data_IF_208778255437
#
_entry.id   IF_208778255437
#
_cell.length_a   1.000
_cell.length_b   1.000
_cell.length_c   1.000
_cell.angle_alpha   90.00
_cell.angle_beta   90.00
_cell.angle_gamma   90.00
#
_symmetry.space_group_name_H-M   'P 1'
#
loop_
_entity.id
_entity.type
_entity.pdbx_description
1 polymer ?
#
# COMPACT_ATOMS: atom_id res chain seq x y z
N UNK A 1 -4.24 5.05 26.08
CA UNK A 1 -5.47 3.47 25.78
C UNK A 1 -3.89 1.97 26.06
N UNK A 2 -4.42 1.01 26.96
CA UNK A 2 -3.22 -0.39 26.95
C UNK A 2 -4.33 -1.26 26.00
N UNK A 3 -3.48 -1.34 25.22
CA UNK A 3 -4.19 -2.12 23.64
C UNK A 3 -3.49 -3.64 23.54
N UNK A 4 -1.78 -3.81 24.30
CA UNK A 4 -1.67 -4.91 24.92
C UNK A 4 -2.53 -5.75 25.75
N UNK A 5 -3.16 -5.16 26.77
CA UNK A 5 -4.42 -5.77 27.19
C UNK A 5 -5.65 -6.94 26.14
N UNK A 6 -5.20 -8.10 25.85
CA UNK A 6 -5.94 -9.11 24.85
C UNK A 6 -7.61 -8.30 24.52
N UNK A 7 -8.08 -8.63 25.85
CA UNK A 7 -9.40 -8.13 26.14
C UNK A 7 -10.10 -6.83 25.87
N UNK A 8 -9.05 -5.97 25.94
CA UNK A 8 -9.54 -4.29 25.89
C UNK A 8 -9.58 -3.98 23.74
N UNK A 9 -8.64 -5.37 23.26
CA UNK A 9 -8.55 -4.88 21.80
C UNK A 9 -9.54 -5.59 21.09
N UNK A 10 -9.65 -6.97 21.74
CA UNK A 10 -10.64 -7.63 21.16
C UNK A 10 -12.33 -6.74 21.17
N UNK A 11 -12.15 -6.16 22.46
CA UNK A 11 -13.75 -5.67 22.08
C UNK A 11 -13.81 -4.17 21.56
N UNK A 12 -12.78 -3.74 21.33
CA UNK A 12 -12.59 -2.32 20.36
C UNK A 12 -13.00 -3.04 18.75
N UNK A 13 -12.24 -4.39 18.05
CA UNK A 13 -12.46 -5.01 17.42
C UNK A 13 -13.79 -4.87 17.05
N UNK A 14 -14.86 -5.84 18.14
CA UNK A 14 -16.06 -6.33 18.00
C UNK A 14 -17.03 -4.96 17.76
N UNK A 15 -16.75 -3.53 18.77
CA UNK A 15 -16.89 -2.54 18.72
C UNK A 15 -16.90 -1.95 17.61
N UNK A 16 -16.33 -1.50 16.69
CA UNK A 16 -15.89 -1.18 14.95
C UNK A 16 -16.62 -2.07 14.39
N UNK A 17 -16.47 -3.44 14.69
CA UNK A 17 -17.16 -4.35 13.76
C UNK A 17 -19.04 -4.41 13.51
N UNK A 18 -19.32 -4.05 14.94
CA UNK A 18 -20.60 -3.97 15.17
C UNK A 18 -21.17 -2.69 14.82
N UNK A 19 -20.62 -1.37 14.86
CA UNK A 19 -21.13 0.00 14.21
C UNK A 19 -21.30 -0.37 13.09
N UNK A 20 -20.13 -0.56 12.23
CA UNK A 20 -19.63 -0.77 10.77
C UNK A 20 -21.18 -1.78 9.71
N UNK A 21 -21.38 -2.97 10.90
CA UNK A 21 -22.42 -3.27 10.69
C UNK A 21 -23.81 -2.65 10.91
N UNK A 22 -24.16 -1.89 11.64
CA UNK A 22 -25.37 -0.62 12.29
C UNK A 22 -25.51 -0.08 11.03
N UNK A 23 -24.00 0.77 11.01
CA UNK A 23 -24.25 1.47 9.42
C UNK A 23 -24.55 1.09 8.40
N UNK A 24 -24.18 0.10 7.89
CA UNK A 24 -24.83 -0.56 6.52
C UNK A 24 -26.36 -1.08 6.53
N UNK A 25 -26.81 -1.59 7.94
CA UNK A 25 -28.32 -1.83 7.78
C UNK A 25 -29.19 -0.52 7.71
N UNK A 26 -28.25 0.17 8.49
CA UNK A 26 -29.66 1.94 8.72
C UNK A 26 -29.19 2.53 6.94
N UNK A 27 -28.38 2.04 6.20
CA UNK A 27 -28.05 2.83 5.01
C UNK A 27 -29.64 1.88 3.89
N UNK A 28 -29.49 0.51 4.54
CA UNK A 28 -30.57 -0.38 3.82
C UNK A 28 -31.85 -0.09 4.42
N UNK A 29 -32.11 0.07 5.64
CA UNK A 29 -33.22 0.82 5.88
C UNK A 29 -33.54 2.10 5.22
N UNK A 30 -32.84 3.04 5.08
CA UNK A 30 -33.34 4.59 4.62
C UNK A 30 -33.77 4.19 3.58
N UNK A 31 -33.13 3.33 2.16
CA UNK A 31 -33.50 2.73 0.89
C UNK A 31 -35.16 2.38 1.03
N UNK A 32 -35.03 1.20 2.03
CA UNK A 32 -36.72 0.84 2.36
C UNK A 32 -38.11 1.81 3.00
N UNK A 33 -37.02 2.61 3.68
CA UNK A 33 -38.32 3.53 4.40
C UNK A 33 -38.62 4.79 2.96
N UNK A 34 -37.54 4.82 2.22
CA UNK A 34 -37.73 5.87 0.75
C UNK A 34 -38.78 5.30 -0.22
N UNK A 35 -38.92 4.26 0.10
CA UNK A 35 -39.27 3.53 -1.23
C UNK A 35 -40.67 2.93 -0.90
N UNK A 36 -41.10 3.19 0.68
CA UNK A 36 -42.60 3.33 0.74
C UNK A 36 -43.62 4.56 1.20
N UNK A 37 -42.41 5.68 0.80
CA UNK A 37 -42.45 6.86 0.93
C UNK A 37 -42.32 7.74 2.12
N UNK A 38 -41.73 6.99 3.06
CA UNK A 38 -41.28 7.65 4.30
C UNK A 38 -40.36 8.42 4.47
N UNK A 39 -39.88 9.70 3.85
CA UNK A 39 -39.31 10.94 3.53
C UNK A 39 -38.39 11.00 5.03
N UNK A 40 -38.93 11.39 5.86
CA UNK A 40 -38.33 11.97 7.21
C UNK A 40 -37.88 10.39 7.76
N UNK A 41 -38.44 9.34 7.70
CA UNK A 41 -37.88 8.29 8.65
C UNK A 41 -36.64 8.06 7.89
N UNK A 42 -37.10 8.30 6.41
CA UNK A 42 -35.41 7.32 5.42
C UNK A 42 -34.25 8.78 5.91
N UNK A 43 -34.38 9.82 6.19
CA UNK A 43 -33.77 10.93 6.51
C UNK A 43 -33.12 10.42 7.92
N UNK A 44 -33.81 10.14 9.16
CA UNK A 44 -33.23 9.79 10.32
C UNK A 44 -32.15 8.41 10.43
N UNK A 45 -32.86 7.56 9.44
CA UNK A 45 -31.90 6.32 9.84
C UNK A 45 -30.30 6.90 8.45
N UNK A 46 -30.53 7.46 7.41
CA UNK A 46 -29.08 8.33 7.25
C UNK A 46 -28.67 8.95 8.11
N UNK A 47 -28.73 9.80 8.74
CA UNK A 47 -28.49 10.80 9.85
C UNK A 47 -27.83 9.79 10.97
N UNK A 48 -28.74 8.63 11.49
CA UNK A 48 -27.84 7.83 12.45
C UNK A 48 -26.78 7.08 11.51
N UNK A 49 -26.74 6.72 10.80
CA UNK A 49 -26.01 5.87 9.99
C UNK A 49 -24.55 6.55 10.12
N UNK A 50 -24.63 7.98 9.59
CA UNK A 50 -23.47 8.77 9.63
C UNK A 50 -23.00 8.97 10.81
N UNK A 51 -23.48 8.63 11.99
CA UNK A 51 -23.37 8.82 13.65
C UNK A 51 -22.90 7.52 13.68
N UNK A 52 -23.04 5.98 13.28
CA UNK A 52 -22.47 5.11 13.40
C UNK A 52 -21.04 4.90 12.86
N UNK A 53 -21.00 5.82 11.76
CA UNK A 53 -19.62 6.04 10.99
C UNK A 53 -18.69 6.49 11.77
N UNK A 54 -18.91 7.89 12.42
CA UNK A 54 -18.40 8.35 13.50
C UNK A 54 -17.37 7.79 14.33
N UNK A 55 -19.05 6.85 15.69
CA UNK A 55 -18.21 5.64 16.52
C UNK A 55 -17.39 4.54 15.69
N UNK A 56 -17.44 3.99 14.35
CA UNK A 56 -17.05 3.44 14.29
C UNK A 56 -15.13 4.07 13.86
N UNK A 57 -15.30 5.40 13.76
CA UNK A 57 -14.05 5.40 13.53
C UNK A 57 -13.46 6.28 14.39
N UNK A 58 -13.86 6.50 15.48
CA UNK A 58 -13.88 6.44 17.06
C UNK A 58 -13.30 5.50 17.91
N UNK A 59 -13.98 4.08 17.61
CA UNK A 59 -13.13 2.85 17.74
C UNK A 59 -11.95 2.19 17.12
N UNK A 60 -12.09 3.11 15.94
CA UNK A 60 -10.28 2.55 14.87
C UNK A 60 -9.59 3.50 15.32
N UNK A 61 -9.26 4.62 15.50
CA UNK A 61 -8.99 5.53 16.15
C UNK A 61 -7.78 5.01 17.09
N UNK A 62 -8.77 3.73 18.31
CA UNK A 62 -8.55 3.88 19.60
C UNK A 62 -7.25 2.83 19.08
N UNK A 63 -7.66 1.96 17.79
CA UNK A 63 -7.05 0.85 17.60
C UNK A 63 -5.92 1.23 17.04
N UNK A 64 -5.65 2.15 16.16
CA UNK A 64 -4.89 2.43 15.67
C UNK A 64 -4.53 3.93 15.64
N UNK A 65 -3.91 3.96 16.62
CA UNK A 65 -3.41 5.83 17.35
C UNK A 65 -2.06 5.79 16.53
N UNK A 66 -1.45 5.55 15.79
CA UNK A 66 -0.86 5.24 14.77
C UNK A 66 -0.87 6.21 13.79
N UNK A 67 -2.27 5.88 12.63
CA UNK A 67 -2.80 6.53 11.93
C UNK A 67 -3.08 7.93 12.21
N UNK A 68 -3.53 8.32 13.30
CA UNK A 68 -4.42 9.89 14.19
C UNK A 68 -3.12 10.82 12.89
N UNK A 69 -3.71 11.44 12.69
CA UNK A 69 -3.02 12.52 11.94
C UNK A 69 -4.04 14.31 12.65
N UNK A 70 -3.64 14.72 13.48
CA UNK A 70 -3.88 15.90 13.82
C UNK A 70 -3.80 16.89 13.10
N UNK A 71 -2.66 17.50 12.60
CA UNK A 71 -2.15 18.18 11.74
C UNK A 71 -1.42 17.74 10.15
N UNK A 72 -2.66 17.52 9.20
CA UNK A 72 -1.64 17.25 7.72
C UNK A 72 -0.28 17.84 7.51
N UNK A 73 -0.16 19.36 7.31
CA UNK A 73 0.58 20.06 6.87
C UNK A 73 2.18 20.11 7.33
N UNK A 74 1.57 19.71 9.11
CA UNK A 74 2.99 19.80 10.25
C UNK A 74 3.52 18.07 9.78
N UNK A 75 2.95 17.05 9.04
CA UNK A 75 3.78 15.82 8.57
C UNK A 75 5.03 16.36 7.67
N UNK A 76 6.23 15.79 7.83
CA UNK A 76 6.82 15.20 7.13
C UNK A 76 6.28 14.65 5.83
N UNK A 77 7.46 14.70 4.72
CA UNK A 77 6.95 13.60 3.40
C UNK A 77 7.31 11.94 3.63
N UNK A 78 8.13 12.11 5.03
CA UNK A 78 8.27 10.45 5.28
C UNK A 78 7.24 10.13 6.10
N UNK A 79 6.77 10.77 7.05
CA UNK A 79 5.76 10.17 7.65
C UNK A 79 4.56 10.26 7.07
N UNK A 80 3.97 11.14 5.99
CA UNK A 80 2.96 10.76 5.31
C UNK A 80 3.28 9.58 4.53
N UNK A 81 4.17 9.31 3.95
CA UNK A 81 4.87 8.10 3.37
C UNK A 81 4.13 6.87 4.23
N UNK A 82 5.20 6.83 5.57
CA UNK A 82 4.72 5.57 6.47
C UNK A 82 3.19 5.47 6.77
N UNK A 83 2.72 6.24 6.70
CA UNK A 83 1.17 6.61 7.27
C UNK A 83 0.52 5.69 6.05
N UNK A 84 0.46 6.38 4.71
CA UNK A 84 0.13 5.69 4.14
C UNK A 84 0.46 4.18 3.20
N UNK A 85 1.77 4.13 3.77
CA UNK A 85 1.84 2.53 3.63
C UNK A 85 1.63 1.29 4.80
N UNK A 86 1.18 2.37 5.95
CA UNK A 86 0.26 1.74 7.12
C UNK A 86 -1.48 1.06 6.36
N UNK A 87 -1.74 1.87 5.99
CA UNK A 87 -3.10 1.56 5.92
C UNK A 87 -3.29 0.74 4.44
N UNK A 88 -1.91 0.80 3.39
CA UNK A 88 -2.31 -0.01 2.35
C UNK A 88 -2.05 -1.99 3.15
N UNK A 89 -1.07 -1.96 4.15
CA UNK A 89 -0.72 -2.88 4.58
C UNK A 89 -2.11 -3.62 5.60
N UNK A 90 -2.65 -2.76 6.21
CA UNK A 90 -3.86 -3.38 7.17
C UNK A 90 -5.06 -3.64 5.94
N UNK A 91 -5.20 -3.14 4.64
CA UNK A 91 -5.93 -3.30 3.79
C UNK A 91 -5.26 -4.87 3.12
N UNK A 92 -4.02 -4.94 3.19
CA UNK A 92 -3.71 -6.08 2.18
C UNK A 92 -4.14 -7.12 3.49
N UNK A 93 -3.95 -7.00 4.57
CA UNK A 93 -3.98 -7.68 5.80
C UNK A 93 -5.70 -8.40 5.86
N UNK A 94 -6.48 -7.90 5.52
CA UNK A 94 -7.72 -7.83 5.82
C UNK A 94 -8.01 -8.36 4.87
N UNK A 95 -7.70 -8.43 3.82
CA UNK A 95 -8.25 -8.98 2.14
C UNK A 95 -7.58 -10.10 2.38
N UNK A 96 -6.37 -10.53 2.82
CA UNK A 96 -5.38 -11.61 2.63
C UNK A 96 -6.05 -12.79 4.02
N UNK A 97 -6.92 -12.20 4.53
CA UNK A 97 -7.87 -13.14 5.87
C UNK A 97 -8.79 -13.66 5.48
N UNK A 98 -9.36 -13.10 4.73
CA UNK A 98 -10.52 -12.63 3.61
C UNK A 98 -10.74 -14.04 2.85
N UNK A 99 -9.50 -14.06 1.54
CA UNK A 99 -8.99 -14.91 0.43
C UNK A 99 -9.18 -16.42 1.26
N UNK A 100 -8.18 -16.36 2.48
CA UNK A 100 -7.18 -17.48 2.74
C UNK A 100 -8.20 -18.24 3.88
N UNK A 101 -8.76 -17.31 4.62
CA UNK A 101 -9.21 -18.43 6.08
C UNK A 101 -11.00 -17.72 6.29
N UNK A 102 -11.14 -16.56 5.82
CA UNK A 102 -12.75 -16.59 6.55
C UNK A 102 -13.44 -16.61 5.60
N UNK A 103 -13.73 -16.71 4.45
CA UNK A 103 -14.37 -17.46 3.34
C UNK A 103 -13.89 -18.59 3.03
N UNK A 104 -13.41 -19.07 3.03
CA UNK A 104 -12.83 -20.72 2.70
C UNK A 104 -13.47 -21.34 3.82
N UNK A 105 -13.16 -20.97 4.90
CA UNK A 105 -14.26 -21.37 6.32
C UNK A 105 -15.82 -21.53 6.13
N UNK A 106 -16.39 -20.15 5.70
CA UNK A 106 -17.29 -20.35 5.42
C UNK A 106 -18.08 -20.91 4.20
N UNK A 107 -17.48 -21.34 3.27
CA UNK A 107 -17.58 -22.19 2.06
C UNK A 107 -17.46 -23.36 2.54
N UNK A 108 -16.69 -23.84 3.35
CA UNK A 108 -16.67 -25.01 3.81
C UNK A 108 -17.68 -25.84 4.64
N UNK A 109 -18.22 -24.27 5.52
CA UNK A 109 -19.73 -24.47 6.02
C UNK A 109 -20.87 -25.28 5.35
N UNK A 110 -21.36 -24.07 4.35
CA UNK A 110 -22.04 -23.66 3.15
C UNK A 110 -21.97 -24.89 2.82
N UNK A 111 -21.36 -25.59 2.28
CA UNK A 111 -21.10 -27.43 2.06
C UNK A 111 -21.92 -27.94 2.46
N UNK A 112 -21.21 -28.36 4.25
CA UNK A 112 -21.88 -28.83 4.99
C UNK A 112 -22.70 -28.61 5.25
N UNK A 113 -24.00 -28.02 5.14
CA UNK A 113 -25.03 -27.41 5.45
C UNK A 113 -25.56 -27.83 4.18
N UNK A 114 -24.88 -28.24 2.97
CA UNK A 114 -25.68 -28.43 1.59
C UNK A 114 -26.67 -27.10 0.91
N UNK A 115 -25.63 -26.08 1.34
CA UNK A 115 -26.30 -24.79 0.82
C UNK A 115 -25.35 -24.24 -0.12
N UNK A 116 -25.76 -24.80 -1.74
CA UNK A 116 -24.88 -24.75 -2.90
C UNK A 116 -24.80 -22.80 -2.84
N UNK A 117 -26.30 -22.32 -3.00
CA UNK A 117 -25.75 -20.52 -3.22
C UNK A 117 -25.41 -20.11 -2.22
N UNK A 118 -25.10 -20.37 -1.31
CA UNK A 118 -24.12 -19.74 -0.12
C UNK A 118 -22.57 -20.13 -0.34
N UNK A 119 -22.36 -21.26 -0.59
CA UNK A 119 -21.12 -21.91 -0.94
C UNK A 119 -20.83 -21.04 -2.41
N UNK A 120 -21.44 -20.88 -3.40
CA UNK A 120 -20.96 -20.25 -4.74
C UNK A 120 -20.37 -19.11 -4.19
N UNK A 121 -21.39 -18.11 -3.32
CA UNK A 121 -21.08 -16.67 -3.11
C UNK A 121 -20.15 -16.52 -2.41
N UNK A 122 -19.71 -17.56 -1.40
CA UNK A 122 -18.01 -17.65 -1.05
C UNK A 122 -17.34 -17.92 -1.52
N UNK A 123 -17.22 -18.85 -2.67
CA UNK A 123 -16.15 -18.64 -3.67
C UNK A 123 -15.96 -17.76 -4.88
N UNK A 124 -17.01 -16.64 -4.81
CA UNK A 124 -17.31 -15.57 -5.63
C UNK A 124 -16.31 -14.45 -5.04
N UNK A 125 -16.48 -14.53 -3.24
CA UNK A 125 -15.42 -13.62 -2.32
C UNK A 125 -14.42 -13.71 -2.26
N UNK A 126 -13.93 -15.02 -2.55
CA UNK A 126 -12.38 -15.89 -2.43
C UNK A 126 -11.60 -14.66 -3.43
N UNK A 127 -12.49 -15.37 -4.38
CA UNK A 127 -11.70 -14.24 -6.15
C UNK A 127 -11.61 -12.85 -5.70
N UNK A 128 -13.10 -12.30 -5.35
CA UNK A 128 -12.71 -10.74 -6.13
C UNK A 128 -11.67 -10.54 -4.69
N UNK A 129 -11.59 -10.81 -3.55
CA UNK A 129 -10.68 -10.50 -2.27
C UNK A 129 -9.03 -10.98 -2.58
N UNK A 130 -8.96 -11.78 -3.20
CA UNK A 130 -7.50 -12.13 -3.61
C UNK A 130 -7.47 -11.10 -5.03
N UNK A 131 -8.09 -9.99 -5.78
CA UNK A 131 -7.62 -9.35 -6.62
C UNK A 131 -7.73 -7.97 -6.02
N UNK A 132 -7.84 -7.71 -4.99
CA UNK A 132 -8.39 -6.39 -4.21
C UNK A 132 -6.88 -6.30 -3.39
N UNK A 133 -6.76 -7.89 -2.46
CA UNK A 133 -5.20 -8.33 -2.27
C UNK A 133 -3.93 -7.72 -3.17
N UNK A 134 -4.06 -8.25 -4.23
CA UNK A 134 -3.26 -8.34 -5.85
C UNK A 134 -2.97 -6.64 -6.10
N UNK A 135 -4.19 -5.98 -5.57
CA UNK A 135 -4.06 -4.21 -6.09
C UNK A 135 -3.68 -3.46 -5.18
N UNK A 136 -4.16 -4.08 -3.48
CA UNK A 136 -3.34 -3.09 -2.92
C UNK A 136 -1.53 -3.61 -3.09
N UNK A 137 -1.29 -5.19 -3.04
CA UNK A 137 -0.10 -5.13 -3.14
C UNK A 137 0.78 -4.32 -4.21
N UNK A 138 0.34 -4.18 -5.54
CA UNK A 138 1.13 -3.23 -6.55
C UNK A 138 1.27 -2.25 -6.15
N UNK A 139 -0.17 -1.61 -5.64
CA UNK A 139 -0.33 0.17 -5.15
C UNK A 139 0.79 0.08 -4.21
N UNK A 140 1.12 -0.42 -3.65
CA UNK A 140 2.14 -0.55 -2.36
C UNK A 140 3.78 -0.76 -2.68
N UNK A 141 3.75 -1.53 -3.70
CA UNK A 141 4.80 -1.75 -4.46
C UNK A 141 5.19 -0.43 -4.89
N UNK A 142 4.48 -0.16 -6.46
CA UNK A 142 4.76 0.94 -6.72
C UNK A 142 5.02 2.26 -5.55
N UNK A 143 4.75 2.06 -4.28
CA UNK A 143 5.11 3.53 -3.09
C UNK A 143 6.20 3.47 -3.07
N UNK A 144 6.96 2.21 -2.79
CA UNK A 144 7.96 1.79 -2.39
C UNK A 144 9.50 1.94 -3.42
N UNK A 145 8.96 1.70 -4.54
CA UNK A 145 10.30 1.60 -5.97
C UNK A 145 9.68 3.27 -6.31
N UNK A 146 8.98 4.19 -6.21
CA UNK A 146 8.34 5.42 -6.53
C UNK A 146 9.50 6.40 -5.59
N UNK A 147 9.58 6.11 -3.97
CA UNK A 147 10.63 6.84 -3.16
C UNK A 147 12.10 6.75 -3.43
N UNK A 148 12.17 5.00 -4.05
CA UNK A 148 13.78 5.30 -4.35
C UNK A 148 13.86 6.22 -5.71
N UNK A 149 13.20 6.07 -6.82
CA UNK A 149 13.38 6.85 -8.12
C UNK A 149 13.42 8.52 -7.85
N UNK A 150 12.44 9.15 -6.56
CA UNK A 150 12.40 10.23 -6.62
C UNK A 150 13.79 10.45 -5.63
N UNK A 151 14.12 9.96 -4.47
CA UNK A 151 15.54 10.18 -3.84
C UNK A 151 16.24 10.37 -5.06
N UNK A 152 16.47 9.41 -6.09
CA UNK A 152 17.41 9.30 -6.85
C UNK A 152 17.56 10.96 -7.99
N UNK A 153 16.11 11.04 -8.61
CA UNK A 153 15.86 12.48 -8.99
C UNK A 153 16.48 13.39 -7.78
N UNK A 154 16.26 13.69 -6.51
CA UNK A 154 16.24 14.81 -5.48
C UNK A 154 18.03 14.90 -5.70
N UNK A 155 18.64 13.61 -5.20
CA UNK A 155 19.99 13.60 -5.50
C UNK A 155 20.79 13.81 -6.46
N UNK A 156 20.20 13.80 -8.10
CA UNK A 156 20.67 14.44 -9.31
C UNK A 156 20.91 15.84 -8.97
N UNK A 157 19.36 16.22 -8.76
CA UNK A 157 19.60 17.56 -8.94
C UNK A 157 20.34 18.48 -7.51
N UNK A 158 20.42 18.14 -6.64
CA UNK A 158 21.73 18.20 -5.60
C UNK A 158 22.59 18.60 -5.84
N UNK A 159 23.32 17.38 -6.84
CA UNK A 159 24.58 17.57 -7.33
C UNK A 159 24.76 18.34 -8.55
N UNK A 160 23.76 18.64 -9.46
CA UNK A 160 23.84 19.40 -10.43
C UNK A 160 23.71 21.19 -10.02
N UNK A 161 22.60 21.28 -9.05
CA UNK A 161 22.53 22.52 -8.13
C UNK A 161 24.65 22.79 -7.39
N UNK A 162 24.71 22.17 -6.96
CA UNK A 162 26.20 21.82 -6.55
C UNK A 162 27.39 22.57 -7.64
N UNK A 163 27.09 21.37 -8.13
CA UNK A 163 28.36 22.08 -9.65
C UNK A 163 27.55 23.53 -10.28
N UNK A 164 26.32 24.02 -10.30
CA UNK A 164 26.41 24.75 -11.32
C UNK A 164 26.83 26.16 -10.18
N UNK A 165 27.04 26.01 -8.79
CA UNK A 165 27.29 26.86 -7.55
C UNK A 165 28.90 26.91 -8.07
N UNK A 166 29.61 25.67 -8.85
CA UNK A 166 31.01 26.06 -8.86
C UNK A 166 31.93 25.38 -8.18
N UNK A 167 31.08 24.09 -7.16
CA UNK A 167 31.75 23.57 -6.42
C UNK A 167 32.46 21.88 -7.59
N UNK A 168 32.55 21.93 -8.36
CA UNK A 168 33.06 20.74 -9.31
C UNK A 168 32.17 19.97 -10.59
N UNK A 169 31.92 19.09 -11.26
CA UNK A 169 31.42 18.47 -11.99
C UNK A 169 30.63 17.67 -11.80
N UNK A 170 29.01 17.82 -12.18
CA UNK A 170 28.23 16.98 -11.59
C UNK A 170 28.24 16.14 -12.90
N UNK A 171 28.51 14.42 -12.44
CA UNK A 171 28.53 13.53 -12.77
C UNK A 171 28.40 12.02 -11.45
N UNK A 172 28.26 11.28 -11.88
CA UNK A 172 28.42 9.79 -11.40
C UNK A 172 29.74 9.15 -11.15
N UNK A 173 29.74 8.17 -9.60
CA UNK A 173 30.12 7.69 -8.80
C UNK A 173 31.04 6.72 -10.19
N UNK A 174 32.62 6.37 -9.82
CA UNK A 174 33.37 5.86 -10.80
C UNK A 174 33.31 4.59 -10.89
N UNK A 175 32.45 3.81 -9.53
CA UNK A 175 32.22 2.82 -9.32
C UNK A 175 30.46 2.32 -9.04
N UNK A 176 29.80 1.49 -9.79
CA UNK A 176 28.54 1.10 -9.08
C UNK A 176 28.30 0.74 -7.82
N UNK A 177 27.34 0.65 -6.94
CA UNK A 177 26.73 0.17 -5.93
C UNK A 177 26.59 -1.31 -5.80
N UNK A 178 27.84 -2.06 -5.23
CA UNK A 178 27.77 -3.80 -5.98
C UNK A 178 26.27 -3.83 -5.10
N UNK A 179 26.06 -4.94 -6.39
CA UNK A 179 24.31 -5.82 -6.56
C UNK A 179 22.97 -5.25 -6.33
N UNK A 180 23.60 -2.91 -6.93
CA UNK A 180 22.21 -2.23 -7.09
C UNK A 180 22.35 -2.41 -8.81
N UNK A 181 20.95 -2.44 -9.32
CA UNK A 181 20.60 -2.08 -10.46
C UNK A 181 19.78 -1.18 -10.99
N UNK A 182 19.89 -0.28 -11.74
CA UNK A 182 18.88 0.75 -12.41
C UNK A 182 18.43 0.63 -13.69
N UNK A 183 16.63 0.90 -13.69
CA UNK A 183 16.25 0.82 -15.14
C UNK A 183 16.81 2.14 -15.47
N UNK A 184 17.33 2.25 -17.01
CA UNK A 184 17.25 3.40 -17.90
C UNK A 184 15.98 4.20 -17.80
N UNK A 185 14.67 3.62 -17.85
CA UNK A 185 13.92 4.22 -18.41
C UNK A 185 13.18 5.04 -17.39
N UNK A 186 13.11 4.27 -16.49
CA UNK A 186 12.43 5.17 -15.49
C UNK A 186 13.34 5.38 -13.87
N UNK A 187 14.40 5.02 -13.77
CA UNK A 187 15.17 5.06 -12.71
C UNK A 187 14.78 4.46 -11.26
N UNK A 188 13.79 3.26 -11.47
CA UNK A 188 13.57 2.22 -10.53
C UNK A 188 15.09 1.58 -10.06
N UNK A 189 15.18 1.35 -8.95
CA UNK A 189 16.74 0.79 -8.31
C UNK A 189 15.97 -0.12 -7.78
N UNK A 190 16.73 -1.73 -8.47
CA UNK A 190 16.69 -2.62 -7.82
C UNK A 190 17.67 -3.05 -6.93
N UNK A 191 17.14 -3.54 -5.58
CA UNK A 191 18.03 -4.03 -4.67
C UNK A 191 18.24 -5.48 -4.27
N UNK A 192 18.87 -6.70 -4.21
CA UNK A 192 18.82 -7.82 -4.07
C UNK A 192 18.00 -7.95 -2.26
N UNK A 193 18.58 -6.75 -1.55
CA UNK A 193 17.89 -7.29 -0.24
C UNK A 193 16.44 -7.05 0.36
N UNK A 194 15.99 -6.24 -0.87
CA UNK A 194 14.06 -5.82 -0.81
C UNK A 194 13.99 -7.12 -2.23
N UNK A 195 14.45 -7.51 -3.55
CA UNK A 195 14.06 -8.01 -4.35
C UNK A 195 13.03 -7.61 -5.10
N UNK A 196 11.91 -8.23 -5.68
CA UNK A 196 10.68 -7.97 -6.62
C UNK A 196 9.66 -9.11 -6.34
N UNK A 197 9.26 -9.22 -4.83
CA UNK A 197 8.58 -10.73 -4.35
C UNK A 197 7.27 -10.46 -5.38
N UNK A 198 6.55 -8.97 -5.55
CA UNK A 198 5.17 -8.98 -5.92
C UNK A 198 5.40 -10.08 -7.30
N UNK A 199 6.93 -9.34 -8.18
CA UNK A 199 6.86 -10.18 -9.53
C UNK A 199 7.28 -11.17 -9.53
N UNK A 200 7.72 -12.41 -8.29
CA UNK A 200 7.97 -13.21 -8.26
C UNK A 200 9.55 -13.55 -7.96
N UNK A 201 10.38 -12.45 -7.64
CA UNK A 201 11.76 -12.23 -7.41
C UNK A 201 11.94 -11.99 -6.21
N UNK A 202 12.08 -13.54 -5.29
CA UNK A 202 12.13 -13.49 -4.40
C UNK A 202 13.30 -12.49 -3.27
N UNK A 203 13.53 -12.26 -2.14
CA UNK A 203 14.26 -11.40 -1.52
C UNK A 203 15.86 -12.21 -1.26
N UNK A 204 16.59 -11.25 -1.40
CA UNK A 204 17.96 -11.95 -1.72
C UNK A 204 18.23 -12.07 -2.70
N UNK A 205 17.54 -12.75 -3.91
CA UNK A 205 18.12 -13.05 -5.38
C UNK A 205 19.14 -12.10 -6.28
N UNK A 206 19.99 -12.02 -6.49
CA UNK A 206 20.84 -11.10 -7.74
C UNK A 206 20.44 -10.91 -8.50
N UNK A 207 20.27 -9.41 -9.42
CA UNK A 207 19.86 -9.21 -10.69
C UNK A 207 20.34 -10.26 -11.50
N UNK A 208 21.20 -10.91 -11.26
CA UNK A 208 22.02 -11.59 -12.70
C UNK A 208 21.30 -12.82 -13.19
N UNK A 209 20.68 -13.50 -11.43
CA UNK A 209 19.34 -14.72 -11.14
C UNK A 209 18.05 -14.33 -11.61
N UNK A 210 18.06 -13.19 -11.91
CA UNK A 210 16.52 -12.74 -12.60
C UNK A 210 15.93 -13.21 -13.72
N UNK A 211 15.06 -14.08 -14.34
CA UNK A 211 14.36 -14.16 -15.44
C UNK A 211 14.18 -13.03 -16.19
N UNK A 212 14.97 -13.48 -17.56
CA UNK A 212 15.40 -12.73 -18.93
C UNK A 212 13.78 -12.11 -19.27
N UNK A 213 12.71 -12.23 -18.85
CA UNK A 213 11.40 -11.90 -18.99
C UNK A 213 10.85 -11.19 -18.27
N UNK A 214 11.19 -10.68 -16.93
CA UNK A 214 10.98 -9.74 -15.70
C UNK A 214 10.84 -8.52 -17.00
N UNK A 215 9.78 -8.25 -16.11
CA UNK A 215 9.91 -6.33 -16.76
C UNK A 215 10.15 -5.57 -15.25
N UNK A 216 10.46 -4.58 -15.68
CA UNK A 216 10.45 -3.17 -14.28
C UNK A 216 8.78 -3.16 -13.86
N UNK A 217 8.77 -3.23 -12.63
CA UNK A 217 7.29 -3.34 -11.59
C UNK A 217 6.77 -1.88 -12.34
N UNK A 218 7.69 -0.84 -12.12
CA UNK A 218 6.99 0.53 -12.21
C UNK A 218 6.49 1.31 -14.11
N UNK A 219 7.73 0.60 -14.78
CA UNK A 219 7.44 0.96 -16.12
C UNK A 219 7.47 -0.24 -17.26
N UNK A 220 7.56 -1.21 -16.91
CA UNK A 220 6.84 -2.22 -17.78
C UNK A 220 8.18 -2.78 -19.04
N UNK A 221 9.30 -2.01 -18.58
CA UNK A 221 10.71 -2.12 -19.33
C UNK A 221 11.40 -3.41 -19.11
N UNK A 222 12.04 -4.16 -20.11
CA UNK A 222 12.11 -5.48 -19.86
C UNK A 222 13.69 -5.03 -19.18
N UNK A 223 13.97 -6.67 -18.50
CA UNK A 223 15.62 -6.17 -17.52
C UNK A 223 16.53 -5.79 -18.79
N UNK A 224 16.94 -6.07 -19.77
CA UNK A 224 17.75 -5.50 -20.36
C UNK A 224 18.20 -3.73 -20.38
N UNK A 225 16.71 -3.00 -19.92
CA UNK A 225 16.95 -2.18 -19.52
C UNK A 225 17.79 -1.66 -18.42
N UNK A 226 18.10 -2.36 -17.62
CA UNK A 226 18.92 -2.47 -16.33
C UNK A 226 20.41 -1.92 -16.53
N UNK A 227 20.38 -1.05 -16.18
CA UNK A 227 22.29 -1.01 -15.91
C UNK A 227 23.11 -1.18 -14.24
N UNK A 228 24.47 -1.27 -13.81
CA UNK A 228 24.68 -1.09 -12.79
C UNK A 228 24.35 0.39 -11.87
N UNK A 229 23.86 0.49 -10.79
CA UNK A 229 23.77 1.70 -10.17
C UNK A 229 24.50 2.32 -9.84
N UNK A 230 24.59 3.73 -10.46
CA UNK A 230 25.83 4.87 -10.01
C UNK A 230 25.22 5.66 -9.62
N UNK A 231 25.36 5.82 -7.78
CA UNK A 231 25.04 7.55 -7.30
C UNK A 231 25.18 8.31 -8.05
N UNK A 232 24.91 9.83 -7.65
CA UNK A 232 25.37 10.97 -8.48
C UNK A 232 25.65 11.44 -7.47
N UNK A 233 27.16 12.38 -8.09
CA UNK A 233 28.53 13.02 -7.66
C UNK A 233 28.94 13.79 -8.06
N UNK A 234 29.63 14.86 -7.08
CA UNK A 234 30.23 15.60 -7.70
C UNK A 234 31.91 15.60 -7.82
N UNK A 235 32.20 15.13 -9.04
CA UNK A 235 33.74 14.96 -9.37
C UNK A 235 34.65 15.94 -9.25
N UNK A 236 35.95 16.09 -9.05
CA UNK A 236 36.50 17.29 -9.27
C UNK A 236 36.63 17.92 -10.52
N UNK A 237 36.91 19.05 -10.87
CA UNK A 237 36.44 19.97 -11.87
C UNK A 237 37.33 19.97 -12.52
N UNK A 238 37.17 19.52 -13.95
CA UNK A 238 38.20 19.17 -14.91
C UNK A 238 38.63 20.26 -15.55
N UNK A 239 40.07 20.50 -14.94
CA UNK A 239 40.71 21.59 -15.93
C UNK A 239 40.65 21.42 -17.45
N UNK A 240 39.71 22.33 -17.61
CA UNK A 240 40.08 22.81 -19.11
C UNK A 240 41.24 23.49 -19.37
N UNK A 241 42.44 22.58 -19.80
CA UNK A 241 43.24 23.17 -20.56
C UNK A 241 42.73 23.93 -22.13
N UNK A 242 42.91 25.23 -22.19
CA UNK A 242 43.02 26.04 -22.75
C UNK A 242 43.76 25.55 -24.41
#
# INVERSE_FOLDING_TARGET
MDLSKPRTHANLEAAFGGESMANRKYLFFAEVAKSLGHKELARLFRDTAAQETEHAFAHFRLLHPELVVEDPQALSPERRQALLGRCLELAIEGETYEYTTMYPDFAAAARSDRDTAAAAEFDEQIAESREHAGTFRKAASNFGFLTSIEHHHAERYGVALAALAGKGDAGEAAHPVPGLWICRVCSMIYDPAKGDPDSGIAIGTAFEDIPEDWECPICGARKASFVPYRPSTLQAATLQTA
#
